data_IF_077066134263
#
_entry.id   IF_077066134263
#
_cell.length_a   1.000
_cell.length_b   1.000
_cell.length_c   1.000
_cell.angle_alpha   90.00
_cell.angle_beta   90.00
_cell.angle_gamma   90.00
#
_symmetry.space_group_name_H-M   'P 1'
#
loop_
_entity.id
_entity.type
_entity.pdbx_description
1 polymer ?
#
# COMPACT_ATOMS: atom_id res chain seq x y z
N UNK A 1 -14.05 12.57 9.84
CA UNK A 1 -12.67 12.02 9.24
C UNK A 1 -12.42 10.80 9.29
N UNK A 2 -12.33 9.85 8.14
CA UNK A 2 -12.17 8.18 8.60
C UNK A 2 -11.06 8.18 9.68
N UNK A 3 -11.41 7.17 10.17
CA UNK A 3 -10.56 5.83 11.73
C UNK A 3 -10.00 4.68 10.62
N UNK A 4 -10.70 4.16 9.69
CA UNK A 4 -10.50 2.78 9.54
C UNK A 4 -9.14 2.07 9.19
N UNK A 5 -7.93 3.34 8.98
CA UNK A 5 -6.55 2.45 9.53
C UNK A 5 -6.20 2.03 10.66
N UNK A 6 -6.65 3.42 12.24
CA UNK A 6 -6.24 3.29 13.20
C UNK A 6 -7.14 2.32 13.84
N UNK A 7 -8.85 2.27 13.61
CA UNK A 7 -9.33 0.96 13.71
C UNK A 7 -8.97 -0.85 13.73
N UNK A 8 -8.55 -0.71 12.26
CA UNK A 8 -7.92 -1.79 11.60
C UNK A 8 -6.75 -2.24 12.47
N UNK A 9 -5.76 -1.47 12.87
CA UNK A 9 -4.50 -1.47 13.62
C UNK A 9 -4.82 -1.78 15.02
N UNK A 10 -5.36 -1.44 15.48
CA UNK A 10 -5.96 -1.27 16.73
C UNK A 10 -6.64 -2.88 17.29
N UNK A 11 -7.59 -3.28 16.28
CA UNK A 11 -8.67 -4.57 16.47
C UNK A 11 -7.25 -5.74 16.20
N UNK A 12 -6.07 -5.35 14.70
CA UNK A 12 -4.86 -6.88 14.87
C UNK A 12 -4.04 -6.88 15.89
N UNK A 13 -3.78 -5.07 16.79
CA UNK A 13 -3.26 -5.70 17.85
C UNK A 13 -3.85 -6.46 18.69
N UNK A 14 -4.75 -6.34 19.31
CA UNK A 14 -5.35 -6.77 20.44
C UNK A 14 -5.88 -8.69 19.42
N UNK A 15 -6.12 -9.02 18.72
CA UNK A 15 -5.79 -10.09 17.84
C UNK A 15 -4.30 -10.79 17.76
N UNK A 16 -3.80 -9.89 18.23
CA UNK A 16 -2.33 -10.41 18.67
C UNK A 16 -1.60 -10.68 16.90
N UNK A 17 -1.93 -9.82 16.09
CA UNK A 17 -1.69 -10.33 14.46
C UNK A 17 -1.19 -9.23 13.34
N UNK A 18 -0.35 -9.26 12.52
CA UNK A 18 -0.23 -8.66 11.79
C UNK A 18 -1.10 -8.34 10.99
N UNK A 19 -1.14 -7.30 10.05
CA UNK A 19 -2.13 -6.69 8.88
C UNK A 19 -1.38 -7.41 8.24
N UNK A 20 -2.13 -8.01 6.71
CA UNK A 20 -2.30 -8.36 5.26
C UNK A 20 -2.71 -6.68 4.61
N UNK A 21 -1.82 -6.18 3.81
CA UNK A 21 -1.82 -5.36 2.91
C UNK A 21 -1.80 -6.00 1.27
N UNK A 22 -2.47 -6.36 0.48
CA UNK A 22 -1.98 -6.81 -1.16
C UNK A 22 -1.89 -4.87 -1.64
N UNK A 23 -1.34 -4.90 -2.93
CA UNK A 23 -1.16 -3.91 -3.92
C UNK A 23 -1.59 -4.46 -4.87
N UNK A 24 -2.64 -3.84 -5.36
CA UNK A 24 -2.51 -3.78 -7.00
C UNK A 24 -2.62 -2.46 -7.62
N UNK A 25 -2.25 -2.88 -8.96
CA UNK A 25 -2.37 -1.57 -9.90
C UNK A 25 -4.21 -1.56 -10.39
N UNK A 26 -4.28 -0.24 -10.10
CA UNK A 26 -5.92 0.49 -10.81
C UNK A 26 -6.06 0.02 -12.19
N UNK A 27 -7.40 -0.22 -12.52
CA UNK A 27 -7.43 -0.64 -13.96
C UNK A 27 -6.40 -1.93 -14.50
N UNK A 28 -5.60 -2.52 -13.76
CA UNK A 28 -4.90 -3.30 -14.19
C UNK A 28 -5.98 -4.87 -14.48
N UNK A 29 -5.82 -5.90 -15.47
CA UNK A 29 -5.83 -5.52 -16.49
C UNK A 29 -6.99 -4.45 -16.94
N UNK A 30 -8.50 -4.46 -16.56
CA UNK A 30 -9.22 -3.63 -16.99
C UNK A 30 -10.01 -3.18 -15.75
N UNK A 31 -10.91 -1.97 -15.63
CA UNK A 31 -11.82 -1.64 -14.80
C UNK A 31 -12.86 -2.41 -14.36
N UNK A 32 -13.41 -3.33 -14.90
CA UNK A 32 -14.36 -4.88 -14.39
C UNK A 32 -13.20 -5.63 -13.50
N UNK A 33 -12.19 -6.09 -13.96
CA UNK A 33 -11.45 -6.73 -13.33
C UNK A 33 -11.06 -6.31 -11.80
N UNK A 34 -10.47 -5.21 -11.61
CA UNK A 34 -9.94 -4.13 -10.42
C UNK A 34 -10.99 -4.50 -9.81
N UNK A 35 -12.50 -3.75 -9.94
CA UNK A 35 -13.55 -3.62 -8.91
C UNK A 35 -14.05 -5.12 -8.57
N UNK A 36 -13.60 -6.13 -9.30
CA UNK A 36 -14.22 -7.69 -8.56
C UNK A 36 -13.09 -8.26 -8.03
N UNK A 37 -11.55 -7.56 -8.21
CA UNK A 37 -10.31 -7.89 -7.28
C UNK A 37 -10.64 -7.53 -6.13
N UNK A 38 -10.95 -6.02 -6.22
CA UNK A 38 -11.71 -5.19 -4.62
C UNK A 38 -12.19 -5.66 -4.18
N UNK A 39 -13.63 -6.10 -4.58
CA UNK A 39 -14.38 -6.93 -3.81
C UNK A 39 -13.82 -8.81 -3.15
N UNK A 40 -13.14 -8.86 -3.69
CA UNK A 40 -12.60 -10.63 -3.50
C UNK A 40 -11.40 -10.43 -2.73
N UNK A 41 -10.74 -9.58 -2.44
CA UNK A 41 -9.75 -9.36 -1.62
C UNK A 41 -9.64 -9.10 0.01
N UNK A 42 -10.82 -8.23 0.22
CA UNK A 42 -11.35 -8.72 1.98
C UNK A 42 -11.51 -10.21 2.40
N UNK A 43 -12.40 -10.53 1.86
CA UNK A 43 -12.84 -12.16 2.29
C UNK A 43 -11.68 -13.13 1.91
N UNK A 44 -10.68 -12.74 0.76
CA UNK A 44 -9.32 -13.70 0.86
C UNK A 44 -8.34 -13.42 1.84
N UNK A 45 -8.61 -12.64 2.78
CA UNK A 45 -7.46 -12.19 3.95
C UNK A 45 -6.93 -10.70 3.84
N UNK A 46 -7.09 -9.60 3.02
CA UNK A 46 -6.71 -8.49 3.70
C UNK A 46 -6.98 -7.40 4.19
N UNK A 47 -6.33 -6.44 4.92
CA UNK A 47 -6.85 -6.28 6.18
C UNK A 47 -6.73 -4.65 5.33
N UNK A 48 -6.38 -3.90 4.65
CA UNK A 48 -5.89 -2.93 3.99
C UNK A 48 -6.01 -3.16 2.79
N UNK A 49 -5.81 -2.61 1.83
CA UNK A 49 -5.98 -2.39 0.18
C UNK A 49 -5.02 -1.24 0.15
N UNK A 50 -3.75 -1.49 -0.70
CA UNK A 50 -2.92 -0.68 -1.61
C UNK A 50 -3.66 -0.37 -2.90
N UNK A 51 -4.09 0.17 -3.39
CA UNK A 51 -4.09 1.07 -5.22
C UNK A 51 -3.26 1.69 -5.73
N UNK A 52 -2.63 1.41 -7.14
CA UNK A 52 -2.16 1.84 -7.56
C UNK A 52 -2.51 2.82 -8.36
N UNK A 53 -2.25 4.18 -8.69
CA UNK A 53 -2.33 5.49 -9.53
C UNK A 53 -1.29 4.87 -10.69
N UNK A 54 -1.89 4.44 -11.74
CA UNK A 54 -1.14 4.77 -13.07
C UNK A 54 -0.31 5.98 -13.59
N UNK A 55 0.50 5.91 -13.89
CA UNK A 55 1.45 7.04 -14.41
C UNK A 55 2.70 6.75 -15.67
N UNK A 56 2.87 7.19 -16.20
CA UNK A 56 3.54 7.13 -17.48
C UNK A 56 5.51 7.09 -17.42
N UNK A 57 5.73 8.27 -15.98
CA UNK A 57 6.90 8.45 -15.38
C UNK A 57 7.28 7.40 -14.40
N UNK A 58 7.18 6.27 -14.07
CA UNK A 58 7.10 5.45 -13.05
C UNK A 58 8.71 5.63 -12.24
N UNK A 59 9.19 6.55 -11.69
CA UNK A 59 10.60 6.25 -11.64
C UNK A 59 11.01 4.93 -10.14
N UNK A 60 10.22 5.12 -9.69
CA UNK A 60 10.48 4.14 -8.60
C UNK A 60 9.69 2.96 -8.83
N UNK A 61 9.33 2.46 -9.69
CA UNK A 61 8.64 1.16 -9.61
C UNK A 61 9.46 0.01 -10.66
N UNK A 62 9.38 -0.77 -10.33
CA UNK A 62 10.01 -2.27 -10.69
C UNK A 62 9.13 -2.43 -11.87
N UNK A 63 9.94 -3.33 -12.45
CA UNK A 63 9.37 -3.41 -13.88
C UNK A 63 8.30 -4.12 -14.26
N UNK A 64 7.48 -5.27 -13.16
CA UNK A 64 5.86 -5.62 -12.91
C UNK A 64 5.52 -4.43 -12.70
N UNK A 65 5.81 -3.47 -11.74
CA UNK A 65 4.62 -2.68 -11.22
C UNK A 65 4.73 -1.92 -13.10
N UNK A 66 5.57 -1.30 -13.36
CA UNK A 66 5.44 -0.21 -14.29
C UNK A 66 4.98 -1.22 -15.80
N UNK A 67 4.87 -2.63 -15.49
CA UNK A 67 4.05 -2.72 -17.08
C UNK A 67 2.52 -3.19 -16.66
N UNK A 68 2.26 -3.49 -15.42
CA UNK A 68 1.17 -2.55 -14.79
C UNK A 68 0.57 -1.65 -14.95
N UNK A 69 1.11 -0.95 -14.72
CA UNK A 69 1.01 1.00 -15.05
C UNK A 69 0.48 0.81 -16.61
N UNK A 70 1.41 0.56 -17.27
CA UNK A 70 1.02 0.85 -18.96
C UNK A 70 -0.28 0.11 -19.57
N UNK A 71 -0.25 -1.16 -18.82
CA UNK A 71 -1.74 -1.78 -18.98
C UNK A 71 -2.97 -1.21 -18.69
N UNK A 72 -2.79 -0.63 -17.20
CA UNK A 72 -4.15 0.34 -16.48
C UNK A 72 -4.00 1.83 -17.55
N UNK A 73 -2.87 2.36 -18.04
CA UNK A 73 -3.13 3.63 -18.69
C UNK A 73 -3.90 3.21 -20.28
N UNK A 74 -3.29 1.66 -20.85
CA UNK A 74 -3.94 1.77 -22.06
C UNK A 74 -5.22 1.00 -21.80
N UNK A 75 -5.80 0.75 -20.85
CA UNK A 75 -7.13 0.82 -20.37
C UNK A 75 -8.17 1.80 -20.24
N UNK A 76 -7.34 2.82 -20.23
CA UNK A 76 -7.66 4.32 -20.06
C UNK A 76 -8.07 4.67 -18.76
N UNK A 77 -7.42 4.33 -17.77
CA UNK A 77 -7.37 4.74 -16.43
C UNK A 77 -6.68 6.17 -16.40
N UNK A 78 -7.48 6.93 -15.40
CA UNK A 78 -6.88 8.48 -14.92
C UNK A 78 -7.94 8.23 -13.32
N UNK A 79 -7.18 9.27 -12.72
CA UNK A 79 -7.28 9.48 -11.53
C UNK A 79 -8.35 9.68 -11.12
N UNK A 80 -9.29 10.29 -11.82
CA UNK A 80 -11.24 10.34 -11.68
C UNK A 80 -11.70 9.47 -11.59
N UNK A 81 -11.24 8.18 -12.86
CA UNK A 81 -12.03 6.77 -12.86
C UNK A 81 -11.39 5.83 -11.84
N UNK A 82 -10.22 6.25 -11.10
CA UNK A 82 -9.62 5.45 -9.78
C UNK A 82 -10.45 5.80 -8.64
N UNK A 83 -10.42 6.57 -8.08
CA UNK A 83 -11.50 7.50 -7.51
C UNK A 83 -13.47 7.09 -7.55
N UNK A 84 -13.55 6.32 -8.65
CA UNK A 84 -14.47 5.82 -9.12
C UNK A 84 -14.82 4.41 -8.62
N UNK A 85 -13.47 3.79 -9.09
CA UNK A 85 -13.49 2.59 -8.32
C UNK A 85 -13.17 2.40 -6.71
N UNK A 86 -12.57 3.57 -6.30
CA UNK A 86 -12.88 3.39 -4.36
C UNK A 86 -14.49 3.88 -4.13
N UNK A 87 -15.32 4.61 -5.05
CA UNK A 87 -16.44 4.70 -4.41
C UNK A 87 -17.49 3.43 -4.12
N UNK A 88 -17.60 2.69 -5.91
CA UNK A 88 -17.45 1.88 -6.19
C UNK A 88 -17.49 0.62 -4.88
N UNK A 89 -16.53 0.13 -4.66
CA UNK A 89 -15.69 -0.47 -3.66
C UNK A 89 -16.44 -0.01 -2.03
N UNK A 90 -16.77 1.18 -1.63
CA UNK A 90 -16.53 1.67 -0.42
C UNK A 90 -18.86 1.63 -0.35
N UNK A 91 -19.70 1.06 -1.00
CA UNK A 91 -20.48 1.09 -1.36
C UNK A 91 -20.92 -0.34 -0.38
N UNK A 92 -19.90 -1.03 -0.84
CA UNK A 92 -20.07 -2.58 0.06
C UNK A 92 -19.23 -2.69 1.20
N UNK A 93 -18.24 -2.52 1.06
CA UNK A 93 -16.99 -2.38 2.28
C UNK A 93 -16.66 -1.17 3.06
N UNK A 94 -17.45 -0.93 4.08
CA UNK A 94 -17.48 0.27 5.27
C UNK A 94 -16.48 0.11 5.78
N UNK A 95 -16.05 -0.94 6.18
CA UNK A 95 -14.58 -0.46 7.14
C UNK A 95 -13.05 -0.76 6.74
N UNK A 96 -13.04 -1.54 5.73
CA UNK A 96 -11.18 -1.80 5.10
C UNK A 96 -10.87 -0.78 4.53
N UNK A 97 -10.06 -0.03 5.25
CA UNK A 97 -9.04 0.81 4.89
C UNK A 97 -8.57 0.42 3.41
N UNK A 98 -8.61 2.27 2.53
CA UNK A 98 -7.99 1.92 1.20
C UNK A 98 -6.99 3.04 1.00
N UNK A 99 -5.55 2.41 0.61
CA UNK A 99 -4.56 3.71 0.18
C UNK A 99 -4.34 3.75 -1.00
N UNK A 100 -4.72 4.83 -1.82
CA UNK A 100 -4.10 5.31 -3.05
C UNK A 100 -2.58 5.48 -2.71
N UNK A 101 -1.58 4.21 -3.89
CA UNK A 101 -0.33 5.15 -4.17
C UNK A 101 0.31 5.42 -5.69
N UNK A 102 1.06 6.80 -5.48
CA UNK A 102 1.24 6.80 -6.82
C UNK A 102 2.21 7.93 -6.49
N UNK A 103 2.32 8.76 -7.65
CA UNK A 103 3.70 10.00 -8.09
C UNK A 103 2.74 11.50 -7.80
N UNK A 104 3.76 12.22 -7.57
CA UNK A 104 2.79 13.96 -7.08
C UNK A 104 1.99 14.60 -8.08
N UNK A 105 3.27 13.90 -9.59
CA UNK A 105 2.35 14.98 -10.95
C UNK A 105 0.99 14.57 -11.01
N UNK A 106 0.07 13.58 -11.36
CA UNK A 106 -1.03 13.15 -11.20
C UNK A 106 -1.83 13.75 -10.29
N UNK A 107 -1.93 14.35 -9.18
CA UNK A 107 -2.31 14.87 -8.32
C UNK A 107 -2.16 16.23 -8.14
N UNK A 108 -1.26 16.99 -8.91
CA UNK A 108 -1.06 18.03 -9.01
C UNK A 108 -1.68 18.64 -10.13
N UNK A 109 -1.77 18.05 -11.34
CA UNK A 109 -2.21 18.25 -12.84
C UNK A 109 -3.67 18.03 -12.04
N UNK A 110 -4.40 16.99 -11.09
CA UNK A 110 -5.72 17.09 -10.91
C UNK A 110 -6.07 18.51 -9.63
N UNK A 111 -5.29 18.67 -9.63
CA UNK A 111 -5.13 19.95 -8.34
C UNK A 111 -5.73 19.50 -6.91
N UNK A 112 -4.43 19.80 -6.12
CA UNK A 112 -4.32 19.11 -5.06
C UNK A 112 -5.28 19.33 -3.80
N UNK A 113 -6.23 20.54 -3.53
CA UNK A 113 -6.86 20.60 -3.06
C UNK A 113 -8.31 20.00 -3.22
N UNK A 114 -8.45 20.11 -5.23
CA UNK A 114 -9.68 19.32 -5.28
C UNK A 114 -9.22 17.72 -5.29
N UNK A 115 -8.22 16.88 -5.41
CA UNK A 115 -8.09 15.82 -5.16
C UNK A 115 -8.33 15.35 -3.68
N UNK A 116 -7.79 16.27 -2.64
CA UNK A 116 -8.16 15.79 -1.69
C UNK A 116 -9.47 15.48 -1.33
N UNK A 117 -9.96 16.79 -1.37
CA UNK A 117 -11.42 16.62 -1.16
C UNK A 117 -12.51 15.33 -2.00
N UNK A 118 -12.06 15.01 -3.39
CA UNK A 118 -12.54 13.78 -4.01
C UNK A 118 -11.97 12.48 -3.66
N UNK A 119 -11.22 12.65 -3.28
CA UNK A 119 -10.78 11.13 -2.50
C UNK A 119 -11.03 11.08 -1.16
N UNK A 120 -11.39 11.95 -0.62
CA UNK A 120 -12.10 11.75 0.70
C UNK A 120 -13.25 11.43 0.58
N UNK A 121 -14.03 12.29 -0.02
CA UNK A 121 -15.46 11.78 -0.95
C UNK A 121 -15.44 10.07 -1.41
N UNK A 122 -14.80 10.13 -1.81
CA UNK A 122 -14.55 8.49 -2.33
C UNK A 122 -14.19 7.39 -1.26
N UNK A 123 -13.90 7.84 -0.08
CA UNK A 123 -13.61 6.84 0.74
C UNK A 123 -12.62 6.05 0.98
N UNK A 124 -11.26 7.03 0.45
CA UNK A 124 -9.89 6.94 0.19
C UNK A 124 -9.06 7.56 1.88
N UNK A 125 -8.73 6.32 2.62
CA UNK A 125 -8.54 6.93 3.58
C UNK A 125 -6.95 7.42 4.05
N UNK A 126 -6.20 7.25 3.20
CA UNK A 126 -4.61 7.39 3.24
C UNK A 126 -4.34 7.78 1.75
N UNK A 127 -2.93 8.01 1.58
CA UNK A 127 -2.30 8.36 0.07
C UNK A 127 -0.85 8.00 0.94
N UNK A 128 0.36 7.40 -0.40
CA UNK A 128 1.14 6.84 -0.66
C UNK A 128 1.85 7.82 -1.67
N UNK A 129 2.92 8.81 -1.78
CA UNK A 129 3.06 9.24 -2.91
C UNK A 129 4.82 9.77 -3.02
N UNK A 130 5.32 8.88 -3.93
CA UNK A 130 6.63 7.87 -3.86
C UNK A 130 7.73 9.13 -4.04
N UNK A 131 7.01 10.76 -5.02
CA UNK A 131 8.10 11.25 -4.87
C UNK A 131 7.93 12.88 -4.46
N UNK A 132 7.21 12.71 -3.22
CA UNK A 132 7.11 14.07 -2.24
C UNK A 132 7.65 13.96 -1.00
N UNK A 133 9.14 14.39 -1.07
CA UNK A 133 9.94 14.95 -0.05
C UNK A 133 9.30 15.36 1.27
N UNK A 134 9.53 15.41 2.78
CA UNK A 134 8.73 15.95 3.59
C UNK A 134 9.18 18.10 3.56
N UNK A 135 10.54 18.50 2.74
CA UNK A 135 10.38 19.56 2.68
C UNK A 135 9.71 20.23 1.48
N UNK A 136 8.95 19.35 0.72
CA UNK A 136 8.15 19.92 -0.64
C UNK A 136 7.00 19.43 -0.41
N UNK A 137 6.03 18.86 0.93
CA UNK A 137 4.42 18.52 1.27
C UNK A 137 3.96 19.75 1.47
N UNK A 138 4.20 21.09 2.03
CA UNK A 138 3.86 22.11 2.29
C UNK A 138 2.31 22.77 1.03
N UNK A 139 2.90 22.20 -0.14
CA UNK A 139 1.78 22.29 -1.48
C UNK A 139 0.88 21.25 -1.25
N UNK A 140 0.56 20.57 -0.20
CA UNK A 140 -0.63 19.11 -0.18
C UNK A 140 -0.95 18.61 1.25
N UNK A 141 -0.02 19.28 1.88
CA UNK A 141 -0.32 18.48 3.55
C UNK A 141 -1.47 19.46 4.20
N UNK A 142 -1.77 20.72 3.76
CA UNK A 142 -2.86 21.72 4.00
C UNK A 142 -4.49 20.82 4.06
N UNK A 143 -4.41 20.67 2.90
CA UNK A 143 -5.66 20.01 1.58
C UNK A 143 -6.22 18.57 2.62
N UNK A 144 -4.71 17.95 2.85
CA UNK A 144 -4.66 16.27 3.08
C UNK A 144 -5.04 16.48 4.81
N UNK A 145 -4.14 17.36 5.37
CA UNK A 145 -5.44 17.24 6.99
C UNK A 145 -6.79 17.78 6.98
N UNK A 146 -7.03 18.88 5.94
CA UNK A 146 -8.09 19.69 6.06
C UNK A 146 -9.47 18.29 5.71
N UNK A 147 -8.97 17.12 4.64
CA UNK A 147 -10.16 16.27 4.40
C UNK A 147 -9.50 14.83 5.18
N UNK A 148 -8.81 14.98 6.18
CA UNK A 148 -8.31 13.82 7.04
C UNK A 148 -7.96 12.61 6.62
N UNK A 149 -7.44 12.54 5.19
CA UNK A 149 -6.36 11.73 4.61
C UNK A 149 -5.35 11.52 5.39
N UNK A 150 -4.72 10.22 5.38
CA UNK A 150 -3.56 10.17 5.60
C UNK A 150 -2.55 10.34 4.80
N UNK A 151 -1.05 10.42 5.54
CA UNK A 151 0.19 10.82 4.74
C UNK A 151 0.76 9.51 4.99
N UNK A 152 1.05 8.60 4.51
CA UNK A 152 1.88 6.85 4.44
C UNK A 152 3.20 7.87 4.01
N UNK A 153 4.28 7.77 4.97
CA UNK A 153 5.98 7.83 4.69
C UNK A 153 6.45 6.74 4.34
N UNK A 154 7.30 6.63 2.90
CA UNK A 154 8.07 5.53 2.91
C UNK A 154 9.53 5.57 2.99
N UNK A 155 9.97 4.97 3.99
CA UNK A 155 11.35 4.80 4.69
C UNK A 155 11.86 3.71 4.36
N UNK A 156 13.65 3.94 3.61
CA UNK A 156 14.28 3.21 3.24
C UNK A 156 15.59 2.83 3.87
N UNK A 157 16.08 1.84 3.89
CA UNK A 157 17.35 1.37 4.14
C UNK A 157 18.89 2.03 4.55
N UNK A 158 18.57 3.09 2.86
CA UNK A 158 19.57 4.48 3.07
C UNK A 158 19.21 5.19 3.99
N UNK A 159 17.83 5.50 4.23
CA UNK A 159 17.19 6.86 4.94
C UNK A 159 18.23 6.97 6.53
N UNK A 160 19.34 7.63 6.46
CA UNK A 160 19.78 8.17 7.71
C UNK A 160 18.50 8.95 9.10
N UNK A 161 19.20 8.49 10.00
CA UNK A 161 18.87 8.74 11.56
C UNK A 161 17.56 9.89 11.43
N UNK A 162 18.65 11.12 10.97
CA UNK A 162 17.46 12.35 11.03
C UNK A 162 16.87 12.50 9.96
N UNK A 163 16.75 11.93 8.60
CA UNK A 163 15.80 11.41 7.37
C UNK A 163 14.26 10.67 8.46
N UNK A 164 14.97 9.36 8.70
CA UNK A 164 13.85 8.56 9.59
C UNK A 164 12.68 9.60 10.58
N UNK A 165 13.72 10.69 11.51
CA UNK A 165 12.79 10.93 12.58
C UNK A 165 12.21 12.07 11.48
N UNK A 166 12.62 12.57 10.71
CA UNK A 166 11.55 13.79 9.49
C UNK A 166 10.52 13.40 8.80
N UNK A 167 10.77 12.01 8.27
CA UNK A 167 10.00 11.14 7.82
C UNK A 167 8.65 10.38 8.44
N UNK A 168 9.16 10.63 10.06
CA UNK A 168 8.10 10.03 10.65
C UNK A 168 7.52 10.82 11.34
N UNK A 169 7.59 12.21 11.93
CA UNK A 169 7.09 12.96 11.76
C UNK A 169 6.33 13.85 10.91
N UNK A 170 6.07 13.88 9.93
CA UNK A 170 5.45 14.03 8.62
C UNK A 170 4.52 12.89 8.14
N UNK A 171 4.52 11.73 9.38
CA UNK A 171 3.89 10.74 8.86
C UNK A 171 2.17 10.65 9.52
N UNK A 172 1.23 9.96 8.97
CA UNK A 172 0.23 9.39 9.96
C UNK A 172 -0.15 8.45 9.13
N UNK A 173 -1.41 7.70 10.19
CA UNK A 173 -1.67 6.46 9.55
C UNK A 173 -0.77 5.22 9.71
N UNK A 174 0.51 5.05 8.99
CA UNK A 174 1.09 3.75 9.59
C UNK A 174 2.25 4.46 8.54
N UNK A 175 3.89 4.00 8.74
CA UNK A 175 5.04 4.24 8.08
C UNK A 175 5.14 3.12 7.28
N UNK A 176 5.48 2.73 5.72
CA UNK A 176 5.99 1.73 5.25
C UNK A 176 7.32 1.84 4.96
N UNK A 177 8.23 1.10 5.78
CA UNK A 177 9.54 0.81 5.30
C UNK A 177 9.64 -0.48 4.29
N UNK A 178 10.36 0.25 2.82
CA UNK A 178 10.69 -0.52 1.76
C UNK A 178 12.10 -1.06 1.86
N UNK A 179 12.28 -2.77 1.86
CA UNK A 179 13.55 -3.38 1.43
C UNK A 179 13.61 -3.19 0.35
N UNK A 180 14.89 -2.60 -0.43
CA UNK A 180 15.36 -3.09 -1.71
C UNK A 180 15.82 -4.25 -1.85
N UNK A 181 16.59 -4.98 -1.15
CA UNK A 181 17.18 -6.23 -0.76
C UNK A 181 16.24 -7.36 -0.96
N UNK A 182 15.63 -7.87 -2.17
CA UNK A 182 14.85 -8.87 -2.31
C UNK A 182 15.44 -10.30 -1.85
N UNK A 183 14.86 -11.15 -1.29
CA UNK A 183 15.47 -12.40 -0.43
C UNK A 183 15.99 -13.48 -1.77
N UNK A 184 17.24 -13.14 -2.14
CA UNK A 184 18.06 -14.21 -3.30
C UNK A 184 19.34 -13.94 -1.97
N UNK A 185 19.70 -15.03 -1.79
CA UNK A 185 20.55 -15.49 -1.00
C UNK A 185 20.94 -15.54 0.26
N UNK A 186 21.69 -16.38 1.04
CA UNK A 186 21.48 -15.78 2.80
C UNK A 186 20.41 -15.27 3.51
N UNK A 187 19.15 -16.20 3.73
CA UNK A 187 17.88 -16.01 4.02
C UNK A 187 17.74 -15.30 5.69
N UNK A 188 18.54 -16.36 6.51
CA UNK A 188 18.47 -15.65 8.04
C UNK A 188 19.40 -14.15 7.93
N UNK A 189 20.93 -13.98 7.53
CA UNK A 189 21.65 -12.70 7.75
C UNK A 189 20.47 -11.84 7.30
N UNK A 190 19.82 -11.59 6.21
CA UNK A 190 18.92 -10.52 5.84
C UNK A 190 17.75 -10.52 6.71
N UNK A 191 16.98 -11.67 7.03
CA UNK A 191 16.01 -11.51 7.59
C UNK A 191 16.24 -10.39 9.51
N UNK A 192 17.66 -11.27 9.94
CA UNK A 192 18.39 -10.11 11.27
C UNK A 192 18.27 -8.90 11.13
N UNK A 193 18.90 -8.44 9.75
CA UNK A 193 19.35 -7.21 9.54
C UNK A 193 17.74 -6.02 9.10
N UNK A 194 17.13 -7.01 8.88
CA UNK A 194 15.43 -6.20 8.29
C UNK A 194 15.10 -6.24 9.92
N UNK A 195 14.79 -6.79 10.88
CA UNK A 195 14.23 -6.69 12.30
C UNK A 195 15.30 -6.25 12.64
N UNK A 196 16.68 -6.00 12.96
CA UNK A 196 17.57 -4.63 13.55
C UNK A 196 16.91 -3.44 12.99
N UNK A 197 16.62 -3.02 11.69
CA UNK A 197 16.59 -1.87 10.70
C UNK A 197 14.53 -1.61 11.34
N UNK A 198 14.01 -2.59 11.57
CA UNK A 198 12.80 -1.82 11.94
C UNK A 198 12.35 -1.86 13.74
N UNK A 199 13.38 -2.44 14.28
CA UNK A 199 13.89 -2.21 15.73
C UNK A 199 14.49 -0.57 15.79
N UNK A 200 15.24 -0.15 14.88
CA UNK A 200 15.47 0.74 15.41
C UNK A 200 14.21 2.52 14.81
N UNK A 201 13.74 1.82 13.99
CA UNK A 201 12.62 2.56 13.43
C UNK A 201 11.64 2.75 14.42
N UNK A 202 10.93 1.64 15.51
CA UNK A 202 10.35 1.79 16.04
C UNK A 202 10.37 3.14 17.18
N UNK A 203 11.89 3.34 17.79
CA UNK A 203 12.44 4.14 18.36
C UNK A 203 12.36 5.41 17.98
N UNK A 204 11.70 5.90 16.74
CA UNK A 204 11.50 7.05 15.78
C UNK A 204 10.20 7.63 15.68
N UNK A 205 9.69 6.31 16.07
CA UNK A 205 7.92 6.79 15.25
C UNK A 205 6.99 5.44 16.34
N UNK A 206 5.76 6.11 17.24
CA UNK A 206 4.86 5.41 17.38
C UNK A 206 3.63 4.54 16.65
N UNK A 207 3.70 5.14 15.41
CA UNK A 207 2.91 4.43 14.36
C UNK A 207 3.13 3.01 13.83
N UNK A 208 2.28 2.07 13.55
CA UNK A 208 2.21 0.75 12.69
C UNK A 208 3.60 1.22 11.66
N UNK A 209 3.98 -0.07 12.04
CA UNK A 209 5.24 0.02 10.82
C UNK A 209 4.93 -1.66 9.78
N UNK A 210 4.63 -1.05 8.47
CA UNK A 210 4.29 -2.17 7.50
C UNK A 210 5.92 -1.96 6.47
N UNK A 211 5.92 -3.36 6.11
CA UNK A 211 6.87 -3.61 5.56
C UNK A 211 6.74 -4.04 4.21
N UNK A 212 7.08 -3.89 2.85
CA UNK A 212 7.47 -4.55 2.43
C UNK A 212 8.76 -4.91 1.39
N UNK A 213 8.65 -6.01 1.29
CA UNK A 213 9.80 -7.08 1.17
C UNK A 213 9.83 -7.68 -0.01
N UNK A 214 9.29 -8.03 -0.69
CA UNK A 214 9.28 -8.60 -1.79
C UNK A 214 8.17 -10.00 -1.76
N UNK A 215 7.62 -10.08 -0.79
CA UNK A 215 7.21 -11.23 -0.60
C UNK A 215 6.09 -12.32 -1.34
N UNK A 216 5.91 -13.35 -1.27
CA UNK A 216 5.72 -14.22 -2.47
C UNK A 216 5.01 -15.37 -1.53
N UNK A 217 5.03 -15.73 -0.29
CA UNK A 217 4.79 -16.93 0.41
C UNK A 217 4.51 -16.77 2.11
N UNK A 218 3.12 -17.51 2.20
CA UNK A 218 3.25 -17.06 3.68
C UNK A 218 3.82 -18.04 5.07
N UNK A 219 5.43 -18.28 4.37
CA UNK A 219 6.26 -18.53 5.07
C UNK A 219 7.27 -17.46 5.49
N UNK A 220 7.30 -16.20 4.24
CA UNK A 220 7.92 -15.26 4.27
C UNK A 220 6.88 -14.27 4.81
N UNK A 221 5.77 -14.37 4.51
CA UNK A 221 4.83 -13.37 5.93
C UNK A 221 5.06 -13.34 7.17
N UNK A 222 5.39 -14.86 7.51
CA UNK A 222 5.41 -15.26 8.68
C UNK A 222 6.42 -15.00 9.55
N UNK A 223 7.72 -14.76 8.89
CA UNK A 223 8.87 -14.70 8.86
C UNK A 223 8.76 -12.75 9.70
N UNK A 224 8.41 -11.83 8.80
CA UNK A 224 8.13 -10.45 8.65
C UNK A 224 7.09 -10.25 9.43
N UNK A 225 6.14 -10.69 9.64
CA UNK A 225 4.76 -10.63 10.63
C UNK A 225 5.25 -10.40 11.89
N UNK A 226 6.39 -11.25 12.18
CA UNK A 226 6.93 -11.76 14.20
C UNK A 226 7.46 -10.33 14.26
N UNK A 227 8.00 -9.16 13.46
CA UNK A 227 8.64 -8.13 14.17
C UNK A 227 7.63 -6.53 13.33
N UNK A 228 7.11 -6.97 12.83
CA UNK A 228 6.42 -6.13 11.46
C UNK A 228 4.90 -5.58 12.27
N UNK A 229 4.19 -4.72 11.69
CA UNK A 229 2.77 -4.27 12.33
C UNK A 229 1.69 -5.05 11.13
N UNK A 230 2.26 -4.96 9.93
CA UNK A 230 1.55 -5.21 8.45
C UNK A 230 2.89 -5.51 7.55
N UNK A 231 2.21 -6.41 6.36
CA UNK A 231 3.13 -7.23 5.55
C UNK A 231 2.40 -6.94 4.28
N UNK A 232 3.02 -6.08 3.31
CA UNK A 232 2.57 -5.48 1.95
C UNK A 232 3.54 -6.59 0.77
N UNK A 233 2.63 -6.92 0.06
CA UNK A 233 2.53 -7.94 -1.05
C UNK A 233 1.96 -6.82 -2.28
N UNK A 234 2.81 -6.75 -3.07
CA UNK A 234 2.98 -6.26 -4.33
C UNK A 234 3.18 -6.67 -5.56
N UNK A 235 4.56 -6.94 -5.96
CA UNK A 235 4.74 -7.40 -7.38
C UNK A 235 3.95 -8.97 -7.52
N UNK A 236 4.36 -9.71 -6.58
CA UNK A 236 4.05 -10.58 -6.58
C UNK A 236 2.27 -11.04 -7.02
N UNK A 237 1.62 -10.19 -6.13
CA UNK A 237 0.40 -10.32 -6.60
C UNK A 237 0.23 -9.53 -8.25
N UNK A 238 0.61 -8.43 -8.31
CA UNK A 238 0.53 -7.96 -10.08
C UNK A 238 1.09 -8.80 -10.96
N UNK A 239 1.99 -9.44 -10.61
CA UNK A 239 2.70 -10.71 -11.72
C UNK A 239 1.64 -11.86 -11.67
N UNK A 240 0.48 -12.75 -10.12
CA UNK A 240 -0.47 -13.71 -10.86
C UNK A 240 -1.44 -12.52 -11.28
N UNK A 241 -2.05 -11.77 -11.58
CA UNK A 241 -3.10 -10.69 -11.74
C UNK A 241 -3.07 -11.09 -13.49
N UNK A 242 -1.67 -10.63 -13.69
CA UNK A 242 -0.65 -10.32 -15.41
C UNK A 242 -1.22 -12.08 -16.29
N UNK A 243 -0.81 -12.93 -15.24
CA UNK A 243 -0.47 -14.44 -15.78
C UNK A 243 -1.99 -14.92 -15.55
N UNK A 244 -2.62 -14.51 -15.29
CA UNK A 244 -4.22 -15.60 -14.88
C UNK A 244 -5.34 -14.63 -15.56
N UNK A 245 -5.09 -13.92 -16.67
CA UNK A 245 -6.16 -13.02 -17.31
C UNK A 245 -8.00 -13.22 -17.05
N UNK A 246 -8.21 -13.60 -17.20
CA UNK A 246 -9.92 -14.59 -17.77
C UNK A 246 -9.97 -15.08 -16.13
N UNK A 247 -9.30 -15.50 -15.22
CA UNK A 247 -9.31 -15.86 -13.51
C UNK A 247 -8.38 -15.09 -12.90
N UNK A 248 -8.11 -13.92 -12.80
CA UNK A 248 -7.51 -13.27 -12.17
C UNK A 248 -7.67 -12.87 -11.11
N UNK A 249 -9.37 -12.94 -10.67
CA UNK A 249 -9.87 -12.62 -9.46
C UNK A 249 -9.07 -13.59 -8.52
N UNK A 250 -10.27 -15.04 -9.11
CA UNK A 250 -9.76 -16.59 -8.36
C UNK A 250 -8.22 -17.16 -7.79
N UNK A 251 -7.12 -16.41 -8.93
CA UNK A 251 -6.19 -16.40 -8.41
C UNK A 251 -5.45 -15.54 -7.87
N UNK A 252 -5.88 -14.39 -7.98
CA UNK A 252 -5.50 -13.69 -6.85
C UNK A 252 -5.74 -13.51 -5.49
N UNK A 253 -7.43 -14.10 -5.47
CA UNK A 253 -7.58 -14.59 -3.88
C UNK A 253 -7.17 -15.93 -3.32
N UNK A 254 -6.79 -16.77 -4.19
CA UNK A 254 -6.04 -17.73 -3.45
C UNK A 254 -5.05 -17.50 -3.49
N UNK A 255 -4.24 -16.63 -3.82
CA UNK A 255 -2.88 -16.05 -3.86
C UNK A 255 -2.60 -15.28 -2.02
N UNK A 256 -3.68 -14.26 -1.76
CA UNK A 256 -3.79 -13.84 -0.69
C UNK A 256 -4.57 -14.80 0.30
N UNK A 257 -5.19 -15.10 -0.03
CA UNK A 257 -5.86 -16.33 0.32
C UNK A 257 -4.57 -17.23 1.66
N UNK A 258 -4.01 -17.34 0.82
CA UNK A 258 -1.97 -18.44 1.00
C UNK A 258 -1.41 -17.73 2.21
N UNK A 259 -1.12 -16.45 1.50
CA UNK A 259 -0.60 -15.72 2.56
C UNK A 259 -1.01 -15.14 3.69
N UNK A 260 -2.51 -15.23 3.53
CA UNK A 260 -2.81 -14.90 5.03
C UNK A 260 -2.79 -16.12 6.22
N UNK A 261 -2.52 -17.17 5.51
CA UNK A 261 -2.09 -18.31 6.51
C UNK A 261 -0.62 -18.09 7.36
N UNK A 262 0.21 -17.15 6.94
CA UNK A 262 1.44 -16.90 7.19
C UNK A 262 0.93 -15.75 8.66
N UNK A 263 -0.05 -14.82 8.37
CA UNK A 263 -0.18 -14.35 9.83
C UNK A 263 -0.98 -14.81 11.16
N UNK A 264 -1.06 -16.22 10.93
CA UNK A 264 -1.63 -17.04 12.77
C UNK A 264 -0.06 -16.88 13.10
N UNK A 265 -0.41 -16.31 14.18
CA UNK A 265 0.93 -16.64 15.37
C UNK A 265 0.74 -17.26 16.40
#
# INVERSE_FOLDING_TARGET
>A
MSQRIENTFEKLRRENRAALIPFIMGYDPDATTTAALLDALPAAGADLIEIGIPFSEPMADGPVIQAAGLRALAAGATLHSILGLVRQFRAKHADTPIILMGYFNPLYRYGNERFCTDAAAAGVDGIIIVDLPPEEEGELKPYLDASGLKLIRLIAPTSGAERVKLLSQSASGFVYYISITGITGAKAAQTDTLKTQIDHLRQSTDLPIAVGFGIKTAEQVKTVSAFSDAVVVGSALVDVIARNKNEAVKAASAFVSELAKGLKR
#
